data_IF_590724152161
#
_entry.id   IF_590724152161
#
_cell.length_a   1.000
_cell.length_b   1.000
_cell.length_c   1.000
_cell.angle_alpha   90.00
_cell.angle_beta   90.00
_cell.angle_gamma   90.00
#
_symmetry.space_group_name_H-M   'P 1'
#
loop_
_entity.id
_entity.type
_entity.pdbx_description
1 polymer ?
#
# COMPACT_ATOMS: atom_id res chain seq x y z
N UNK A 1 -29.32 -42.27 -41.02
CA UNK A 1 -28.55 -41.58 -40.44
C UNK A 1 -27.80 -40.48 -40.16
N UNK A 2 -27.77 -39.82 -39.03
CA UNK A 2 -28.28 -38.64 -38.74
C UNK A 2 -27.35 -38.07 -39.53
N UNK A 3 -27.34 -36.79 -39.39
CA UNK A 3 -26.43 -35.40 -39.39
C UNK A 3 -27.14 -33.83 -38.97
N UNK A 4 -26.75 -33.84 -37.38
CA UNK A 4 -27.49 -32.53 -37.03
C UNK A 4 -26.50 -31.34 -37.19
N UNK A 5 -27.21 -30.53 -37.44
CA UNK A 5 -26.83 -29.35 -38.00
C UNK A 5 -28.47 -28.31 -38.15
N UNK A 6 -28.45 -27.42 -37.05
CA UNK A 6 -30.40 -27.07 -36.98
C UNK A 6 -30.11 -25.54 -36.77
N UNK A 7 -29.52 -24.74 -37.49
CA UNK A 7 -29.73 -23.10 -37.39
C UNK A 7 -30.63 -23.16 -37.15
N UNK A 8 -31.58 -22.14 -35.99
CA UNK A 8 -32.95 -21.30 -35.99
C UNK A 8 -32.63 -19.82 -35.95
N UNK A 9 -33.16 -19.80 -37.24
CA UNK A 9 -33.08 -18.05 -37.04
C UNK A 9 -34.49 -17.52 -35.92
N UNK A 10 -33.74 -16.95 -35.17
CA UNK A 10 -35.04 -16.31 -34.21
C UNK A 10 -34.66 -14.96 -33.84
N UNK A 11 -35.51 -13.77 -34.62
CA UNK A 11 -35.84 -12.27 -34.75
C UNK A 11 -36.19 -11.70 -33.24
N UNK A 12 -35.09 -11.25 -32.87
CA UNK A 12 -35.07 -10.53 -31.46
C UNK A 12 -34.42 -9.09 -31.79
N UNK A 13 -35.60 -8.25 -31.67
CA UNK A 13 -35.31 -6.82 -31.50
C UNK A 13 -34.64 -6.38 -30.44
N UNK A 14 -33.41 -6.41 -29.96
CA UNK A 14 -33.01 -5.37 -28.63
C UNK A 14 -33.12 -3.96 -28.70
N UNK A 15 -34.12 -3.07 -29.25
CA UNK A 15 -33.57 -1.61 -29.11
C UNK A 15 -33.18 -1.03 -27.85
N UNK A 16 -31.90 -0.74 -28.47
CA UNK A 16 -31.09 0.21 -27.02
C UNK A 16 -31.58 1.52 -27.11
N UNK A 17 -32.30 1.68 -25.94
CA UNK A 17 -32.86 3.26 -25.71
C UNK A 17 -31.25 3.91 -25.21
N UNK A 18 -31.16 4.93 -26.65
CA UNK A 18 -29.99 6.03 -26.33
C UNK A 18 -30.18 6.91 -25.29
N UNK A 19 -31.53 6.61 -24.39
CA UNK A 19 -32.24 7.39 -23.82
C UNK A 19 -31.62 7.29 -22.01
N UNK A 20 -31.28 6.42 -21.66
CA UNK A 20 -30.20 5.62 -20.49
C UNK A 20 -29.07 6.50 -20.10
N UNK A 21 -28.40 6.86 -21.40
CA UNK A 21 -27.08 7.08 -21.07
C UNK A 21 -27.26 8.97 -21.01
N UNK A 22 -27.95 9.55 -21.47
CA UNK A 22 -28.08 10.65 -21.42
C UNK A 22 -28.72 11.38 -20.08
N UNK A 23 -29.51 10.59 -19.09
CA UNK A 23 -29.58 10.82 -17.92
C UNK A 23 -28.76 10.90 -16.76
N UNK A 24 -27.32 9.90 -17.30
CA UNK A 24 -26.11 10.18 -16.21
C UNK A 24 -25.69 11.04 -16.57
N UNK A 25 -25.55 11.51 -17.65
CA UNK A 25 -24.34 12.48 -18.06
C UNK A 25 -24.46 14.31 -17.26
N UNK A 26 -26.21 14.24 -17.18
CA UNK A 26 -26.75 15.21 -16.73
C UNK A 26 -26.79 15.58 -15.14
N UNK A 27 -26.80 14.44 -14.73
CA UNK A 27 -26.32 14.08 -13.01
C UNK A 27 -24.60 14.17 -13.04
N UNK A 28 -24.20 13.85 -13.34
CA UNK A 28 -22.39 13.80 -13.54
C UNK A 28 -21.92 15.22 -13.57
N UNK A 29 -22.27 16.37 -14.42
CA UNK A 29 -22.42 17.73 -14.42
C UNK A 29 -22.49 18.31 -13.77
N UNK A 30 -24.06 18.39 -13.03
CA UNK A 30 -24.72 19.09 -11.94
C UNK A 30 -23.85 19.21 -10.61
N UNK A 31 -23.20 17.72 -10.67
CA UNK A 31 -22.47 17.22 -9.45
C UNK A 31 -21.01 18.07 -9.16
N UNK A 32 -20.47 18.54 -10.31
CA UNK A 32 -19.37 19.02 -10.16
C UNK A 32 -18.14 17.82 -10.63
N UNK A 33 -18.69 16.16 -10.17
CA UNK A 33 -17.85 15.10 -10.53
C UNK A 33 -17.32 14.55 -11.85
N UNK A 34 -15.97 15.30 -12.47
CA UNK A 34 -15.41 15.01 -13.33
C UNK A 34 -15.15 13.23 -13.63
N UNK A 35 -16.03 12.77 -14.73
CA UNK A 35 -15.15 11.23 -14.82
C UNK A 35 -14.30 10.55 -14.67
N UNK A 36 -13.34 11.73 -14.98
CA UNK A 36 -11.43 11.31 -14.62
C UNK A 36 -11.24 10.85 -13.32
N UNK A 37 -11.84 11.22 -12.08
CA UNK A 37 -12.06 11.19 -11.00
C UNK A 37 -12.42 10.12 -10.55
N UNK A 38 -13.47 9.20 -11.31
CA UNK A 38 -13.58 8.09 -10.58
C UNK A 38 -13.13 6.91 -11.41
N UNK A 39 -12.49 7.04 -12.53
CA UNK A 39 -11.30 6.07 -13.26
C UNK A 39 -10.30 6.20 -12.77
N UNK A 40 -9.28 7.51 -12.20
CA UNK A 40 -8.31 7.33 -11.49
C UNK A 40 -8.07 6.29 -10.18
N UNK A 41 -9.68 6.56 -9.20
CA UNK A 41 -9.61 6.17 -8.33
C UNK A 41 -9.90 4.52 -8.80
N UNK A 42 -10.20 3.87 -9.50
CA UNK A 42 -10.39 2.53 -9.99
C UNK A 42 -9.02 1.87 -10.45
N UNK A 43 -8.11 2.59 -10.92
CA UNK A 43 -6.59 1.94 -11.26
C UNK A 43 -5.87 2.23 -10.15
N UNK A 44 -5.85 3.10 -8.83
CA UNK A 44 -5.02 2.81 -8.07
C UNK A 44 -4.58 1.68 -7.11
N UNK A 45 -5.87 0.30 -7.15
CA UNK A 45 -6.00 -0.26 -6.92
C UNK A 45 -5.28 -1.32 -7.92
N UNK A 46 -4.95 -1.61 -9.02
CA UNK A 46 -4.45 -2.76 -9.51
C UNK A 46 -3.65 -3.64 -9.15
N UNK A 47 -3.83 -4.73 -8.46
CA UNK A 47 -3.08 -5.53 -7.71
C UNK A 47 -3.20 -6.80 -8.83
N UNK A 48 -1.74 -7.93 -8.63
CA UNK A 48 -1.37 -8.31 -9.44
C UNK A 48 -2.62 -10.06 -8.87
N UNK A 49 -3.24 -9.98 -10.03
CA UNK A 49 -4.78 -11.40 -10.24
C UNK A 49 -4.38 -12.77 -8.80
N UNK A 50 -5.15 -12.50 -8.45
CA UNK A 50 -5.37 -13.67 -6.79
C UNK A 50 -4.82 -12.97 -5.94
N UNK A 51 -4.06 -11.67 -5.56
CA UNK A 51 -4.06 -11.17 -4.24
C UNK A 51 -4.91 -11.03 -3.43
N UNK A 52 -6.00 -11.54 -3.29
CA UNK A 52 -7.61 -11.04 -2.83
C UNK A 52 -7.17 -12.57 -2.24
N UNK A 53 -6.73 -13.79 -2.35
CA UNK A 53 -7.18 -14.97 -2.30
C UNK A 53 -6.28 -14.41 -0.65
N UNK A 54 -4.32 -14.18 -0.81
CA UNK A 54 -3.96 -14.05 0.46
C UNK A 54 -4.44 -13.18 1.35
N UNK A 55 -4.79 -11.73 1.06
CA UNK A 55 -4.83 -10.71 2.09
C UNK A 55 -6.48 -10.67 2.05
N UNK A 56 -7.48 -11.31 1.61
CA UNK A 56 -8.62 -11.38 1.98
C UNK A 56 -9.37 -10.23 0.92
N UNK A 57 -10.23 -9.76 1.48
CA UNK A 57 -10.99 -7.99 1.15
C UNK A 57 -10.53 -7.18 1.21
N UNK A 58 -10.06 -6.45 -0.01
CA UNK A 58 -8.69 -5.34 -0.01
C UNK A 58 -10.12 -4.25 0.42
N UNK A 59 -9.88 -3.41 1.52
CA UNK A 59 -10.57 -2.27 1.39
C UNK A 59 -10.01 -0.89 0.62
N UNK A 60 -10.85 0.06 -0.17
CA UNK A 60 -9.86 0.63 -0.97
C UNK A 60 -10.17 2.14 -0.27
N UNK A 61 -9.95 2.30 1.13
CA UNK A 61 -10.07 3.67 1.56
C UNK A 61 -8.67 5.00 1.84
N UNK A 62 -7.66 3.80 1.36
CA UNK A 62 -6.53 4.84 1.33
C UNK A 62 -6.57 6.10 0.05
N UNK A 63 -5.92 7.43 0.62
CA UNK A 63 -5.72 8.28 -0.33
C UNK A 63 -4.63 9.51 -0.13
N UNK A 64 -3.77 9.47 -1.31
CA UNK A 64 -2.09 10.39 -1.31
C UNK A 64 -3.39 11.67 -0.69
N UNK A 65 -2.00 11.88 0.41
CA UNK A 65 -1.74 13.10 0.88
C UNK A 65 -0.92 13.79 0.41
N UNK A 66 0.46 13.32 0.34
CA UNK A 66 1.46 14.07 -0.01
C UNK A 66 2.45 12.46 -1.10
N UNK A 67 3.22 13.16 -1.52
CA UNK A 67 4.53 12.32 -2.00
C UNK A 67 4.71 11.27 -1.15
N UNK A 68 5.28 10.11 -1.07
CA UNK A 68 5.92 9.43 -0.31
C UNK A 68 5.01 7.86 -0.25
N UNK A 69 5.79 7.07 0.60
CA UNK A 69 5.69 5.26 0.83
C UNK A 69 4.71 5.35 2.16
N UNK A 70 3.41 4.89 1.99
CA UNK A 70 2.46 4.59 2.81
C UNK A 70 1.82 3.08 3.56
N UNK A 71 2.03 2.95 4.56
CA UNK A 71 1.98 1.86 5.00
C UNK A 71 -0.33 1.66 5.09
N UNK A 72 -0.83 1.07 4.43
CA UNK A 72 -2.38 0.71 4.19
C UNK A 72 -2.90 0.20 5.72
N UNK A 73 -3.03 0.95 7.04
CA UNK A 73 -3.05 0.38 7.92
C UNK A 73 -4.94 -0.19 8.16
N UNK A 74 -5.62 0.58 6.76
CA UNK A 74 -6.79 -0.54 6.62
C UNK A 74 -7.04 -1.89 6.55
N UNK A 75 -5.49 -2.28 5.74
CA UNK A 75 -5.55 -3.41 5.25
C UNK A 75 -4.54 -4.32 6.07
N UNK A 76 -4.40 -4.31 7.57
CA UNK A 76 -3.10 -4.63 8.19
C UNK A 76 -1.54 -4.64 7.76
N UNK A 77 -1.26 -3.25 6.99
CA UNK A 77 0.03 -3.15 6.50
C UNK A 77 0.12 -4.59 4.99
N UNK A 78 -0.58 -5.48 5.11
CA UNK A 78 -0.44 -6.48 4.08
C UNK A 78 -0.24 -5.49 2.39
N UNK A 79 -0.82 -4.30 2.56
CA UNK A 79 -0.69 -3.68 1.61
C UNK A 79 -0.21 -2.28 1.80
N UNK A 80 0.68 -1.72 0.99
CA UNK A 80 1.28 -0.37 1.04
C UNK A 80 0.97 0.59 -0.53
N UNK A 81 1.04 1.72 -0.16
CA UNK A 81 1.00 2.59 -1.38
C UNK A 81 2.36 3.55 -1.55
N UNK A 82 2.05 3.73 -3.16
CA UNK A 82 3.21 4.77 -3.10
C UNK A 82 2.07 5.97 -3.73
N UNK A 83 3.07 7.07 -3.43
CA UNK A 83 2.22 8.28 -4.01
C UNK A 83 3.46 9.60 -4.34
N UNK A 84 3.15 9.86 -6.06
CA UNK A 84 3.73 10.37 -6.90
C UNK A 84 3.37 11.64 -7.29
N UNK A 85 3.91 12.58 -6.89
CA UNK A 85 3.59 14.01 -7.88
C UNK A 85 4.15 14.01 -9.51
N UNK A 86 2.95 14.00 -9.99
CA UNK A 86 2.67 14.50 -11.01
C UNK A 86 2.50 16.13 -12.24
N UNK A 87 3.54 16.37 -12.48
CA UNK A 87 3.51 18.02 -12.86
C UNK A 87 3.10 17.84 -14.18
N UNK A 88 1.70 18.77 -14.17
CA UNK A 88 1.11 18.41 -16.10
C UNK A 88 1.42 20.09 -16.25
N UNK A 89 1.35 19.98 -17.93
CA UNK A 89 2.27 20.82 -18.78
C UNK A 89 0.74 22.32 -18.42
N UNK A 90 -0.22 22.60 -17.75
CA UNK A 90 -0.73 23.56 -17.37
C UNK A 90 -0.37 23.65 -15.80
N UNK A 91 0.65 23.49 -15.33
CA UNK A 91 1.23 23.80 -13.98
C UNK A 91 0.27 23.07 -12.85
N UNK A 92 -0.49 22.00 -13.20
CA UNK A 92 -1.37 21.72 -11.52
C UNK A 92 -0.25 20.44 -11.21
N UNK A 93 -0.36 20.03 -9.88
CA UNK A 93 0.34 18.95 -9.25
C UNK A 93 -0.74 17.79 -9.20
N UNK A 94 -0.94 16.69 -9.49
CA UNK A 94 -1.67 15.80 -9.14
C UNK A 94 -1.01 14.57 -8.39
N UNK A 95 -1.76 13.69 -7.76
CA UNK A 95 -0.69 12.49 -6.80
C UNK A 95 -1.37 11.52 -7.67
N UNK A 96 -0.55 10.77 -8.29
CA UNK A 96 -0.67 9.44 -9.07
C UNK A 96 -0.30 8.53 -7.36
N UNK A 97 -1.58 7.30 -7.28
CA UNK A 97 -1.07 6.31 -6.46
C UNK A 97 -1.47 5.03 -7.04
N UNK A 98 -0.43 4.48 -6.10
CA UNK A 98 0.55 2.92 -6.85
C UNK A 98 -0.11 2.35 -5.46
N UNK A 99 -0.83 1.02 -5.93
CA UNK A 99 -0.81 0.10 -4.65
C UNK A 99 -0.19 -1.92 -4.79
N UNK A 100 0.73 -2.10 -3.66
CA UNK A 100 1.26 -3.13 -3.67
C UNK A 100 1.05 -3.81 -2.55
N UNK A 101 0.93 -5.30 -2.74
CA UNK A 101 1.07 -6.22 -1.97
C UNK A 101 2.52 -6.53 -1.29
N UNK A 102 2.72 -7.16 0.04
CA UNK A 102 3.51 -7.89 0.69
C UNK A 102 3.79 -9.18 0.72
N UNK A 103 4.63 -9.50 0.21
CA UNK A 103 4.70 -10.80 -0.74
C UNK A 103 5.53 -11.85 0.98
N UNK A 104 5.24 -13.20 1.06
CA UNK A 104 5.54 -14.38 1.99
C UNK A 104 5.18 -13.81 3.01
N UNK A 105 3.93 -13.27 3.14
CA UNK A 105 3.35 -13.05 4.74
C UNK A 105 4.55 -12.20 5.28
N UNK A 106 4.77 -10.91 4.58
CA UNK A 106 5.36 -9.84 5.04
C UNK A 106 4.32 -8.67 5.35
N UNK A 107 4.66 -7.62 6.21
CA UNK A 107 4.30 -6.83 5.93
C UNK A 107 4.81 -5.31 5.98
N UNK A 108 4.23 -4.34 5.41
CA UNK A 108 5.24 -2.99 5.18
C UNK A 108 6.04 -2.21 6.46
N UNK A 109 6.51 -2.28 6.42
CA UNK A 109 7.46 -1.24 7.87
C UNK A 109 7.41 -0.18 7.73
N UNK A 110 6.73 1.13 7.93
CA UNK A 110 6.86 2.06 7.73
C UNK A 110 7.95 2.40 7.98
N UNK A 111 8.87 2.41 9.17
CA UNK A 111 10.21 2.94 9.43
C UNK A 111 11.05 2.53 8.29
N UNK A 112 11.54 1.16 7.60
CA UNK A 112 12.01 1.43 6.90
C UNK A 112 11.98 1.07 5.36
N UNK A 113 10.96 1.13 5.47
CA UNK A 113 9.94 1.80 3.72
C UNK A 113 9.97 0.42 2.77
N UNK A 114 10.14 -0.90 3.58
CA UNK A 114 10.12 -2.15 3.11
C UNK A 114 9.24 -3.02 3.59
N UNK A 115 8.94 -4.22 2.54
CA UNK A 115 7.94 -5.19 3.87
C UNK A 115 9.45 -5.81 4.29
N UNK A 116 8.82 -6.09 5.44
CA UNK A 116 9.48 -7.00 6.72
C UNK A 116 8.52 -7.61 7.26
N UNK A 117 9.45 -9.38 7.91
CA UNK A 117 8.09 -10.07 8.87
C UNK A 117 7.90 -9.10 9.65
N UNK A 118 6.61 -9.34 10.50
CA UNK A 118 5.67 -8.86 11.56
C UNK A 118 7.13 -8.55 12.96
N UNK A 119 7.94 -9.70 13.38
CA UNK A 119 8.39 -9.20 14.12
C UNK A 119 9.81 -7.97 13.61
N UNK A 120 10.02 -8.05 12.54
CA UNK A 120 11.03 -7.06 12.24
C UNK A 120 10.52 -5.59 12.30
N UNK A 121 8.93 -5.41 11.97
CA UNK A 121 8.96 -4.50 11.75
C UNK A 121 7.98 -3.48 12.78
N UNK A 122 8.10 -2.17 12.65
CA UNK A 122 6.78 -1.90 13.88
C UNK A 122 5.62 -1.78 13.42
N UNK A 123 4.57 -1.93 14.64
CA UNK A 123 3.05 -2.76 14.37
C UNK A 123 2.77 -1.69 13.39
N UNK A 124 1.66 -2.37 12.52
CA UNK A 124 1.08 -1.47 11.67
C UNK A 124 0.19 -0.58 12.26
N UNK A 125 -0.18 -0.54 13.19
CA UNK A 125 -1.44 0.81 13.86
C UNK A 125 -0.31 1.62 14.25
N UNK A 126 1.16 1.55 14.50
CA UNK A 126 1.97 2.61 14.63
C UNK A 126 2.56 3.25 13.59
N UNK A 127 2.18 2.39 12.58
CA UNK A 127 3.09 3.09 11.34
C UNK A 127 2.38 4.43 11.04
N UNK A 128 1.31 4.99 11.16
CA UNK A 128 1.45 6.23 10.65
C UNK A 128 2.15 7.36 11.87
N UNK A 129 2.80 6.98 12.58
CA UNK A 129 3.55 7.76 13.57
C UNK A 129 4.94 7.74 12.99
N UNK A 130 5.61 7.08 11.55
CA UNK A 130 7.31 7.36 11.38
C UNK A 130 6.60 7.28 9.82
N UNK A 131 5.47 8.16 8.77
CA UNK A 131 5.14 8.49 7.76
C UNK A 131 5.99 10.04 7.52
N UNK A 132 6.68 10.59 8.72
CA UNK A 132 7.60 11.45 8.26
C UNK A 132 8.58 11.15 7.60
N UNK A 133 9.14 9.42 7.81
CA UNK A 133 9.93 9.44 7.42
C UNK A 133 10.26 9.87 6.01
N UNK A 134 8.97 9.52 5.08
CA UNK A 134 8.91 9.91 3.74
C UNK A 134 9.83 11.42 3.35
N UNK A 135 10.30 11.88 4.08
CA UNK A 135 10.55 13.41 4.58
C UNK A 135 12.27 13.47 4.30
N UNK A 136 12.96 12.41 4.56
CA UNK A 136 13.83 11.89 4.05
C UNK A 136 14.50 10.95 2.83
N UNK A 137 13.63 10.89 2.23
CA UNK A 137 13.58 9.91 0.78
C UNK A 137 13.96 10.93 -0.17
N UNK A 138 15.45 10.72 -1.33
CA UNK A 138 15.95 11.63 -1.83
C UNK A 138 16.72 12.58 -1.43
N UNK A 139 17.35 12.51 0.53
CA UNK A 139 17.86 13.15 0.84
C UNK A 139 19.50 12.86 0.34
N UNK A 140 20.64 13.25 -0.11
CA UNK A 140 21.76 13.05 0.08
C UNK A 140 22.78 13.24 1.00
N UNK A 141 22.25 14.59 1.58
CA UNK A 141 22.88 15.01 2.64
C UNK A 141 23.00 14.80 4.19
N UNK A 142 21.93 13.45 4.49
CA UNK A 142 20.80 12.84 5.74
C UNK A 142 20.94 12.00 5.32
N UNK A 143 21.71 10.99 6.07
CA UNK A 143 20.57 9.11 6.80
C UNK A 143 19.49 9.31 6.70
N UNK A 144 19.12 7.99 5.73
CA UNK A 144 17.69 7.94 5.61
C UNK A 144 16.79 7.92 7.50
N UNK A 145 17.41 7.53 8.03
CA UNK A 145 17.12 7.01 9.32
C UNK A 145 18.01 8.23 10.51
N UNK A 146 17.92 8.75 11.56
CA UNK A 146 18.59 9.22 12.91
C UNK A 146 18.45 7.88 13.94
N UNK A 147 19.57 8.39 14.79
CA UNK A 147 19.57 7.36 16.31
C UNK A 147 18.06 7.84 17.09
N UNK A 148 17.09 8.63 16.84
CA UNK A 148 16.31 9.11 17.60
C UNK A 148 15.12 8.27 17.00
N UNK A 149 15.37 8.23 15.45
CA UNK A 149 13.98 7.22 14.61
C UNK A 149 14.30 6.01 15.20
N UNK A 150 15.76 5.69 15.20
CA UNK A 150 16.18 3.63 15.81
C UNK A 150 15.24 3.70 17.58
N UNK A 151 15.32 5.05 18.28
CA UNK A 151 14.99 4.58 19.55
C UNK A 151 13.71 5.11 19.92
N UNK A 152 12.83 5.49 18.92
CA UNK A 152 11.79 5.69 19.01
C UNK A 152 10.85 4.49 18.64
N UNK A 153 11.51 3.77 17.55
CA UNK A 153 10.95 2.53 16.66
C UNK A 153 11.23 0.91 17.90
N UNK A 154 12.68 1.23 18.30
CA UNK A 154 13.42 0.16 19.41
C UNK A 154 12.26 -0.68 20.43
N UNK A 155 11.31 0.21 21.22
CA UNK A 155 10.44 -0.32 22.24
C UNK A 155 9.20 -0.70 21.27
N UNK A 156 9.00 -0.37 20.19
CA UNK A 156 7.69 -0.85 19.43
C UNK A 156 8.32 -2.74 18.49
N UNK A 157 9.03 -2.52 18.09
CA UNK A 157 9.81 -3.83 17.22
C UNK A 157 9.96 -4.81 17.77
N UNK A 158 9.13 -6.06 18.06
CA UNK A 158 9.57 -7.22 18.76
C UNK A 158 10.70 -7.94 18.81
N UNK A 159 11.20 -8.06 17.89
CA UNK A 159 12.52 -8.45 17.42
C UNK A 159 13.89 -7.92 17.72
N UNK A 160 13.75 -6.68 17.93
CA UNK A 160 14.97 -5.78 18.63
C UNK A 160 14.86 -6.53 20.31
N UNK A 161 13.76 -6.01 20.43
CA UNK A 161 14.24 -6.58 22.44
C UNK A 161 15.12 -8.01 22.46
N UNK A 162 14.18 -8.68 21.55
CA UNK A 162 15.32 -10.46 20.80
C UNK A 162 16.33 -10.33 21.23
N UNK A 163 16.80 -9.36 20.09
CA UNK A 163 18.60 -9.33 19.70
C UNK A 163 19.09 -8.69 20.71
N UNK A 164 18.47 -7.50 21.46
CA UNK A 164 19.14 -6.85 22.82
C UNK A 164 19.56 -7.91 23.84
N UNK A 165 18.27 -8.70 24.45
CA UNK A 165 18.25 -9.63 25.13
C UNK A 165 19.40 -10.78 24.87
N UNK A 166 19.67 -11.52 23.56
CA UNK A 166 20.82 -12.37 23.26
C UNK A 166 22.07 -11.33 23.05
N UNK A 167 22.29 -10.04 22.58
CA UNK A 167 23.53 -9.32 23.27
C UNK A 167 23.63 -9.33 24.60
N UNK A 168 22.74 -9.11 25.09
CA UNK A 168 23.28 -8.96 26.93
C UNK A 168 22.95 -10.32 27.32
N UNK A 169 22.66 -11.03 27.14
CA UNK A 169 22.58 -12.39 27.79
C UNK A 169 24.35 -12.80 26.64
N UNK A 170 24.99 -12.93 25.86
CA UNK A 170 26.23 -13.23 25.23
C UNK A 170 27.50 -12.48 25.79
N UNK A 171 26.78 -11.08 25.97
CA UNK A 171 28.16 -10.22 27.31
C UNK A 171 28.30 -10.74 28.42
N UNK A 172 27.13 -11.32 28.80
CA UNK A 172 26.99 -11.51 30.14
C UNK A 172 27.77 -12.87 30.64
N UNK A 173 27.69 -13.85 29.12
CA UNK A 173 28.73 -15.38 29.12
C UNK A 173 29.60 -14.94 28.85
N UNK A 174 30.12 -13.74 28.48
CA UNK A 174 31.75 -13.10 27.91
C UNK A 174 32.21 -13.06 29.12
N UNK A 175 31.27 -12.04 30.01
CA UNK A 175 32.16 -11.46 31.43
C UNK A 175 31.82 -12.75 32.47
N UNK A 176 31.22 -14.04 32.38
CA UNK A 176 31.59 -14.63 32.83
C UNK A 176 32.58 -16.30 32.76
N UNK A 177 33.21 -15.79 31.31
CA UNK A 177 33.82 -17.05 30.70
C UNK A 177 35.55 -16.51 31.30
N UNK A 178 35.92 -14.68 30.69
CA UNK A 178 36.68 -13.70 31.45
C UNK A 178 36.88 -13.54 32.61
N UNK A 179 37.24 -14.17 34.17
CA UNK A 179 36.84 -13.36 35.27
C UNK A 179 38.10 -12.68 35.50
N UNK A 180 38.97 -12.91 35.24
CA UNK A 180 40.82 -12.21 35.15
C UNK A 180 41.00 -11.55 34.03
N UNK A 181 40.95 -10.30 33.97
CA UNK A 181 41.91 -9.47 34.06
C UNK A 181 41.81 -7.92 35.17
#
# INVERSE_FOLDING_TARGET
MITRDGVVEGSGNFEHPAAVTASIEKAVAAAGIRSHDLRTRRAAYELPDGVEFVVGGVQTTFQCERSGYFADVSNNCQLFHICNEIYKEDGSVELQQYSFFCGNQTVFNQLSLTCAHPEESVPCQNAPDFFYINDNIGRLDAPAHTEDDLQRAAPLVPGFQQQQSFAAASNRLETKVNPQK
#
